data_IF_837997863457
#
_entry.id   IF_837997863457
#
_cell.length_a   1.000
_cell.length_b   1.000
_cell.length_c   1.000
_cell.angle_alpha   90.00
_cell.angle_beta   90.00
_cell.angle_gamma   90.00
#
_symmetry.space_group_name_H-M   'P 1'
#
loop_
_entity.id
_entity.type
_entity.pdbx_description
1 polymer ?
#
# COMPACT_ATOMS: atom_id res chain seq x y z
N UNK A 1 43.64 -64.12 51.95
CA UNK A 1 42.08 -63.60 52.18
C UNK A 1 41.78 -62.09 51.72
N UNK A 2 43.58 -61.37 51.57
CA UNK A 2 43.01 -59.80 51.01
C UNK A 2 43.19 -59.67 49.49
N UNK A 3 43.96 -60.57 49.15
CA UNK A 3 43.81 -60.92 47.37
C UNK A 3 42.06 -60.94 46.65
N UNK A 4 41.33 -61.19 47.35
CA UNK A 4 39.95 -61.68 47.13
C UNK A 4 38.99 -60.53 47.33
N UNK A 5 39.46 -59.53 48.13
CA UNK A 5 38.63 -58.43 48.51
C UNK A 5 38.67 -57.53 48.12
N UNK A 6 40.15 -57.26 47.20
CA UNK A 6 40.94 -55.84 46.39
C UNK A 6 40.28 -56.16 44.85
N UNK A 7 40.09 -57.84 44.78
CA UNK A 7 39.28 -57.63 43.30
C UNK A 7 37.68 -57.40 43.53
N UNK A 8 37.30 -57.63 44.51
CA UNK A 8 35.82 -57.55 44.67
C UNK A 8 35.71 -55.90 44.50
N UNK A 9 36.39 -55.39 45.28
CA UNK A 9 36.64 -53.44 45.00
C UNK A 9 36.88 -52.95 44.54
N UNK A 10 38.11 -53.33 43.39
CA UNK A 10 38.02 -53.02 41.77
C UNK A 10 36.71 -53.18 41.06
N UNK A 11 35.90 -54.32 40.85
CA UNK A 11 34.44 -54.86 40.39
C UNK A 11 33.28 -53.71 40.89
N UNK A 12 33.15 -53.54 42.15
CA UNK A 12 32.46 -52.60 42.18
C UNK A 12 32.54 -51.15 41.92
N UNK A 13 33.75 -50.59 41.81
CA UNK A 13 34.29 -49.47 41.43
C UNK A 13 33.87 -48.96 39.84
N UNK A 14 34.29 -50.45 39.38
CA UNK A 14 34.30 -49.87 37.32
C UNK A 14 32.73 -50.48 36.88
N UNK A 15 31.86 -51.21 38.04
CA UNK A 15 30.28 -51.32 37.64
C UNK A 15 30.07 -49.56 38.25
N UNK A 16 30.19 -49.04 39.15
CA UNK A 16 29.70 -48.18 39.67
C UNK A 16 30.18 -46.96 38.43
N UNK A 17 31.47 -46.99 37.91
CA UNK A 17 31.68 -46.05 36.91
C UNK A 17 31.17 -46.07 35.42
N UNK A 18 31.15 -47.20 35.16
CA UNK A 18 29.84 -47.55 33.82
C UNK A 18 28.70 -47.17 34.68
N UNK A 19 27.79 -47.65 35.17
CA UNK A 19 26.39 -47.03 35.33
C UNK A 19 26.47 -45.29 35.80
N UNK A 20 27.40 -44.46 36.61
CA UNK A 20 27.73 -43.46 36.44
C UNK A 20 27.48 -42.79 35.49
N UNK A 21 28.44 -43.13 34.37
CA UNK A 21 29.09 -43.03 33.23
C UNK A 21 27.53 -42.66 31.92
N UNK A 22 26.58 -44.13 32.68
CA UNK A 22 25.48 -43.82 31.43
C UNK A 22 24.02 -43.11 32.63
N UNK A 23 24.39 -42.45 33.68
CA UNK A 23 23.36 -42.08 34.30
C UNK A 23 23.55 -40.53 33.35
N UNK A 24 25.08 -39.88 33.67
CA UNK A 24 25.75 -38.73 33.10
C UNK A 24 25.27 -38.47 31.59
N UNK A 25 25.14 -39.37 31.20
CA UNK A 25 24.79 -39.43 29.96
C UNK A 25 23.09 -39.72 29.69
N UNK A 26 22.42 -40.34 29.77
CA UNK A 26 20.96 -40.31 30.54
C UNK A 26 20.72 -38.74 30.64
N UNK A 27 21.12 -37.93 31.88
CA UNK A 27 20.76 -36.98 31.98
C UNK A 27 21.56 -35.84 31.11
N UNK A 28 22.24 -36.09 30.79
CA UNK A 28 22.70 -35.01 29.71
C UNK A 28 21.83 -34.93 28.05
N UNK A 29 21.40 -36.04 27.74
CA UNK A 29 20.40 -36.44 26.79
C UNK A 29 19.08 -36.06 27.06
N UNK A 30 18.39 -36.24 28.06
CA UNK A 30 17.43 -36.18 28.84
C UNK A 30 17.16 -34.28 28.69
N UNK A 31 18.28 -33.61 29.30
CA UNK A 31 18.31 -32.24 29.55
C UNK A 31 18.61 -31.48 28.07
N UNK A 32 19.19 -32.23 27.71
CA UNK A 32 19.33 -31.49 25.73
C UNK A 32 18.15 -31.42 25.42
N UNK A 33 17.11 -32.50 25.76
CA UNK A 33 15.77 -32.97 24.71
C UNK A 33 14.62 -32.17 25.38
N UNK A 34 14.95 -31.42 26.99
CA UNK A 34 14.06 -30.87 27.68
C UNK A 34 14.24 -29.05 26.85
N UNK A 35 15.61 -29.23 26.41
CA UNK A 35 15.53 -27.62 25.89
C UNK A 35 15.14 -27.12 25.04
N UNK A 36 15.59 -28.33 24.03
CA UNK A 36 15.05 -28.74 22.80
C UNK A 36 13.60 -28.11 22.50
N UNK A 37 12.93 -29.12 22.98
CA UNK A 37 11.73 -29.49 22.86
C UNK A 37 10.64 -27.77 23.49
N UNK A 38 11.20 -27.26 24.56
CA UNK A 38 11.13 -26.22 25.53
C UNK A 38 11.18 -25.17 24.19
N UNK A 39 12.95 -24.81 23.84
CA UNK A 39 12.87 -23.83 22.23
C UNK A 39 12.11 -23.80 21.52
N UNK A 40 11.77 -25.42 20.69
CA UNK A 40 11.05 -25.59 19.80
C UNK A 40 9.35 -24.73 19.67
N UNK A 41 9.27 -24.95 21.39
CA UNK A 41 7.80 -24.84 21.66
C UNK A 41 7.67 -22.82 21.78
N UNK A 42 8.42 -22.60 22.11
CA UNK A 42 8.76 -21.05 22.31
C UNK A 42 9.04 -20.42 20.80
N UNK A 43 9.18 -20.62 20.06
CA UNK A 43 9.64 -20.78 18.61
C UNK A 43 7.96 -20.74 17.44
N UNK A 44 7.51 -21.47 18.27
CA UNK A 44 6.05 -21.59 17.65
C UNK A 44 4.92 -20.89 18.06
N UNK A 45 5.42 -20.66 19.51
CA UNK A 45 4.47 -19.67 20.62
C UNK A 45 4.75 -17.84 19.29
N UNK A 46 5.58 -18.02 19.35
CA UNK A 46 6.25 -16.74 18.65
C UNK A 46 5.74 -16.60 17.24
N UNK A 47 5.97 -17.58 17.00
CA UNK A 47 5.61 -17.39 15.17
C UNK A 47 3.51 -17.33 15.42
N UNK A 48 3.00 -18.03 16.03
CA UNK A 48 1.44 -18.16 16.49
C UNK A 48 1.83 -16.31 17.03
N UNK A 49 1.85 -15.90 17.74
CA UNK A 49 1.74 -14.54 18.61
C UNK A 49 1.82 -13.21 17.20
N UNK A 50 3.43 -13.58 16.93
CA UNK A 50 3.49 -12.28 15.70
C UNK A 50 2.47 -12.85 14.40
N UNK A 51 1.85 -13.71 14.21
CA UNK A 51 0.35 -14.24 13.36
C UNK A 51 -0.52 -13.02 13.57
N UNK A 52 -1.22 -13.40 14.82
CA UNK A 52 -1.95 -12.57 15.13
C UNK A 52 -1.71 -11.26 14.73
N UNK A 53 -0.13 -10.40 15.86
CA UNK A 53 -0.37 -9.19 14.78
C UNK A 53 -0.35 -8.79 13.78
N UNK A 54 -0.02 -9.81 12.70
CA UNK A 54 0.44 -9.24 11.38
C UNK A 54 -0.94 -9.16 10.77
N UNK A 55 -1.86 -10.35 10.93
CA UNK A 55 -3.50 -10.45 11.06
C UNK A 55 -4.11 -9.22 11.69
N UNK A 56 -3.76 -8.84 12.76
CA UNK A 56 -4.57 -7.48 13.19
C UNK A 56 -4.36 -6.21 12.57
N UNK A 57 -2.81 -6.33 12.36
CA UNK A 57 -2.50 -5.05 11.23
C UNK A 57 -3.22 -4.74 9.80
N UNK A 58 -3.10 -6.40 9.53
CA UNK A 58 -4.16 -6.47 8.02
C UNK A 58 -5.71 -6.01 8.14
N UNK A 59 -6.29 -6.55 9.19
CA UNK A 59 -7.49 -6.02 9.62
C UNK A 59 -7.84 -4.75 10.19
N UNK A 60 -6.33 -3.84 10.52
CA UNK A 60 -7.16 -2.83 10.91
C UNK A 60 -6.21 -1.69 9.92
N UNK A 61 -5.41 -2.26 8.83
CA UNK A 61 -5.28 -1.13 7.66
C UNK A 61 -6.07 -1.00 6.58
N UNK A 62 -6.15 0.51 6.99
CA UNK A 62 -6.90 1.38 6.11
C UNK A 62 -6.55 1.67 4.17
N UNK A 63 -5.42 0.91 4.04
CA UNK A 63 -4.93 1.26 2.87
C UNK A 63 -3.43 0.20 2.55
N UNK A 64 -3.06 0.05 1.77
CA UNK A 64 -1.46 -1.21 1.06
C UNK A 64 -0.51 -1.28 2.28
N UNK A 65 -0.69 -0.47 2.90
CA UNK A 65 0.88 -0.19 4.24
C UNK A 65 1.02 -1.72 4.93
N UNK A 66 -0.19 -2.59 4.93
CA UNK A 66 0.59 -3.96 5.39
C UNK A 66 1.03 -4.59 4.51
N UNK A 67 1.56 -4.24 3.27
CA UNK A 67 2.60 -5.24 1.85
C UNK A 67 3.70 -4.78 2.31
N UNK A 68 4.75 -6.06 3.23
CA UNK A 68 5.69 -6.23 3.02
C UNK A 68 6.22 -7.07 2.18
N UNK A 69 7.07 -6.87 1.04
CA UNK A 69 7.98 -7.88 0.45
C UNK A 69 8.88 -8.29 0.78
N UNK A 70 9.80 -6.88 1.93
CA UNK A 70 10.70 -7.37 2.07
C UNK A 70 11.41 -7.16 4.01
N UNK A 71 10.90 -8.77 4.53
CA UNK A 71 10.94 -9.28 5.39
C UNK A 71 11.06 -8.35 6.55
N UNK A 72 10.16 -7.87 6.90
CA UNK A 72 10.10 -6.90 8.59
C UNK A 72 9.99 -7.91 9.18
N UNK A 73 10.67 -7.01 10.37
CA UNK A 73 11.49 -7.78 11.67
C UNK A 73 10.84 -7.27 12.85
N UNK A 74 10.37 -8.23 13.62
CA UNK A 74 9.95 -8.07 15.29
C UNK A 74 10.44 -8.85 16.25
N UNK A 75 10.50 -7.96 16.75
CA UNK A 75 11.13 -8.68 18.36
C UNK A 75 10.56 -8.94 19.27
N UNK A 76 10.18 -10.19 20.22
CA UNK A 76 9.13 -10.91 21.01
C UNK A 76 9.62 -11.60 21.82
N UNK A 77 9.22 -11.31 22.92
CA UNK A 77 9.43 -12.30 24.19
C UNK A 77 10.81 -12.81 23.82
N UNK A 78 11.60 -11.81 23.61
CA UNK A 78 13.48 -12.04 23.65
C UNK A 78 13.82 -13.06 22.38
N UNK A 79 13.08 -13.58 21.65
CA UNK A 79 12.63 -13.95 20.42
C UNK A 79 13.00 -13.30 19.45
N UNK A 80 13.34 -13.33 18.01
CA UNK A 80 13.20 -12.60 16.64
C UNK A 80 12.37 -13.56 15.83
N UNK A 81 11.24 -12.35 15.21
CA UNK A 81 10.49 -12.70 14.07
C UNK A 81 10.74 -12.16 12.95
N UNK A 82 10.49 -12.60 11.77
CA UNK A 82 10.00 -11.71 10.71
C UNK A 82 9.04 -12.15 9.52
N UNK A 83 8.38 -11.23 8.80
CA UNK A 83 7.26 -11.63 8.10
C UNK A 83 7.30 -10.56 7.24
N UNK A 84 7.01 -11.57 6.07
CA UNK A 84 6.52 -11.20 4.80
C UNK A 84 4.51 -11.37 4.26
N UNK A 85 4.45 -10.22 3.50
CA UNK A 85 3.16 -10.92 3.05
C UNK A 85 3.24 -10.48 1.52
N UNK A 86 3.06 -11.18 0.60
CA UNK A 86 2.41 -11.42 -0.80
C UNK A 86 0.40 -11.80 -0.86
N UNK A 87 0.43 -10.79 -2.30
CA UNK A 87 -1.37 -11.04 -2.60
C UNK A 87 -0.61 -12.20 -3.52
N UNK A 88 -1.46 -13.59 -3.54
CA UNK A 88 -1.80 -14.52 -3.90
C UNK A 88 -2.80 -14.64 -4.32
N UNK A 89 -3.18 -16.38 -5.04
CA UNK A 89 -4.75 -16.60 -5.17
C UNK A 89 -4.18 -18.52 -4.56
N UNK A 90 -5.36 -18.85 -4.38
CA UNK A 90 -5.60 -20.02 -3.90
C UNK A 90 -6.97 -20.61 -4.22
N UNK A 91 -7.23 -21.86 -4.81
CA UNK A 91 -8.36 -21.95 -5.29
C UNK A 91 -9.09 -21.15 -6.49
N UNK A 92 -8.62 -20.40 -6.80
CA UNK A 92 -9.68 -19.16 -7.56
C UNK A 92 -9.72 -18.15 -6.63
N UNK A 93 -9.40 -18.09 -4.85
CA UNK A 93 -9.68 -17.01 -4.35
C UNK A 93 -8.73 -16.25 -4.14
N UNK A 94 -9.03 -14.69 -4.38
CA UNK A 94 -7.36 -13.66 -4.07
C UNK A 94 -7.32 -13.53 -2.67
N UNK A 95 -6.19 -13.77 -1.91
CA UNK A 95 -6.00 -14.01 -0.87
C UNK A 95 -4.54 -13.08 -0.29
N UNK A 96 -4.64 -13.17 0.79
CA UNK A 96 -3.20 -12.28 1.36
C UNK A 96 -2.33 -13.03 1.80
N UNK A 97 -1.21 -14.24 1.51
CA UNK A 97 0.15 -15.00 2.24
C UNK A 97 0.63 -14.00 3.04
N UNK A 98 0.40 -14.61 4.26
CA UNK A 98 1.64 -13.92 5.42
C UNK A 98 2.62 -15.21 5.80
N UNK A 99 3.86 -14.99 5.45
CA UNK A 99 4.91 -15.88 6.16
C UNK A 99 5.24 -15.48 6.73
N UNK A 100 5.79 -16.47 8.03
CA UNK A 100 6.20 -15.66 9.48
C UNK A 100 7.33 -16.71 9.74
N UNK A 101 9.02 -16.04 10.04
CA UNK A 101 9.84 -17.01 10.54
C UNK A 101 10.43 -16.32 11.81
N UNK A 102 10.20 -17.32 12.46
CA UNK A 102 10.62 -16.93 14.53
C UNK A 102 11.83 -18.03 14.40
N UNK A 103 12.89 -17.34 15.22
CA UNK A 103 13.70 -18.12 16.06
C UNK A 103 13.74 -17.62 17.60
N UNK A 104 14.23 -18.95 18.23
CA UNK A 104 14.47 -18.51 19.48
C UNK A 104 15.22 -19.78 19.73
N UNK A 105 16.66 -19.20 20.52
CA UNK A 105 17.79 -20.12 20.91
C UNK A 105 17.93 -21.18 19.99
N UNK A 106 18.31 -20.52 18.75
CA UNK A 106 18.86 -21.15 17.31
C UNK A 106 17.73 -21.95 17.07
N UNK A 107 16.77 -22.81 17.50
CA UNK A 107 15.24 -22.84 17.18
C UNK A 107 14.79 -22.30 15.92
N UNK A 108 14.59 -22.46 14.75
CA UNK A 108 13.31 -21.95 13.87
C UNK A 108 12.05 -22.48 13.56
N UNK A 109 10.60 -21.50 13.47
CA UNK A 109 9.69 -22.37 13.25
C UNK A 109 9.37 -21.39 12.52
N UNK A 110 8.49 -22.06 11.43
CA UNK A 110 7.78 -20.98 10.05
C UNK A 110 6.11 -21.37 10.16
N UNK A 111 5.45 -20.01 10.06
CA UNK A 111 3.98 -20.41 9.62
C UNK A 111 3.80 -19.38 8.47
N UNK A 112 2.68 -20.23 8.14
CA UNK A 112 1.77 -19.21 6.27
C UNK A 112 0.83 -19.12 6.75
N UNK A 113 0.08 -18.39 6.75
CA UNK A 113 -1.27 -18.26 6.81
C UNK A 113 -2.09 -17.71 5.53
N UNK A 114 -2.89 -18.00 4.94
CA UNK A 114 -3.83 -17.33 4.17
C UNK A 114 -5.14 -16.21 4.27
N UNK A 115 -4.98 -15.46 4.10
CA UNK A 115 -6.08 -14.29 4.70
C UNK A 115 -6.71 -13.53 3.55
N UNK A 116 -8.36 -13.66 3.44
CA UNK A 116 -8.97 -12.93 2.83
C UNK A 116 -8.43 -11.56 2.97
N UNK A 117 -8.81 -10.77 1.36
CA UNK A 117 -8.08 -9.58 1.37
C UNK A 117 -8.89 -8.81 2.12
N UNK A 118 -8.64 -7.90 2.78
CA UNK A 118 -9.19 -6.64 3.43
C UNK A 118 -9.79 -6.36 2.05
N UNK A 119 -11.33 -6.20 2.25
CA UNK A 119 -11.81 -5.27 1.50
C UNK A 119 -11.81 -3.75 1.95
N UNK A 120 -10.88 -3.74 1.11
CA UNK A 120 -10.91 -1.81 1.04
C UNK A 120 -11.61 -1.25 0.19
N UNK A 121 -12.86 -0.92 0.93
CA UNK A 121 -13.98 -0.35 0.58
C UNK A 121 -13.46 1.02 0.62
N UNK A 122 -12.38 1.26 -0.94
CA UNK A 122 -12.43 2.37 -1.37
C UNK A 122 -13.84 3.13 -1.24
N UNK A 123 -14.41 3.48 -0.64
CA UNK A 123 -16.04 4.43 -0.89
C UNK A 123 -15.33 5.39 -1.83
N UNK A 124 -15.51 5.33 -2.75
CA UNK A 124 -15.41 6.60 -3.80
C UNK A 124 -16.13 7.94 -3.49
N UNK A 125 -15.45 8.64 -2.17
CA UNK A 125 -15.64 9.97 -2.39
C UNK A 125 -15.70 9.83 -3.98
N UNK A 126 -16.98 10.18 -4.36
CA UNK A 126 -16.98 10.53 -5.81
C UNK A 126 -16.04 11.84 -6.11
N UNK A 127 -14.73 12.41 -5.72
CA UNK A 127 -13.74 13.01 -6.09
C UNK A 127 -12.65 12.83 -4.44
N UNK A 128 -11.67 12.59 -5.16
CA UNK A 128 -10.86 12.78 -4.05
C UNK A 128 -10.60 14.03 -2.93
N UNK A 129 -10.05 13.58 -2.29
CA UNK A 129 -10.30 14.99 -0.93
C UNK A 129 -9.75 16.45 -1.68
N UNK A 130 -8.60 15.85 -2.21
CA UNK A 130 -7.68 17.00 -2.64
C UNK A 130 -8.14 17.19 -4.17
N UNK A 131 -9.19 17.26 -4.65
CA UNK A 131 -9.68 16.93 -6.12
C UNK A 131 -10.39 18.31 -5.57
N UNK A 132 -10.45 19.79 -5.79
CA UNK A 132 -11.39 20.74 -5.72
C UNK A 132 -12.36 20.88 -6.77
N UNK A 133 -11.55 20.83 -7.95
CA UNK A 133 -12.35 21.41 -9.36
C UNK A 133 -11.71 20.19 -10.66
N UNK A 134 -12.79 20.36 -11.07
CA UNK A 134 -12.27 19.36 -12.47
C UNK A 134 -10.74 19.50 -12.53
N UNK A 135 -10.72 21.20 -13.24
CA UNK A 135 -9.08 21.90 -13.26
C UNK A 135 -8.95 22.54 -11.60
N UNK A 136 -7.95 22.43 -10.93
CA UNK A 136 -7.17 22.69 -10.13
C UNK A 136 -5.69 23.49 -10.53
N UNK A 137 -5.63 24.36 -9.97
CA UNK A 137 -3.97 24.94 -10.01
C UNK A 137 -3.89 25.64 -9.00
N UNK A 138 -2.73 26.09 -8.74
CA UNK A 138 -1.68 26.85 -8.04
C UNK A 138 -1.38 28.62 -9.15
N UNK A 139 -1.83 28.62 -10.25
CA UNK A 139 -1.10 29.56 -10.86
C UNK A 139 -3.15 30.14 -11.80
N UNK A 140 -2.33 30.96 -12.38
CA UNK A 140 -3.54 31.51 -13.16
C UNK A 140 -4.14 30.59 -14.37
N UNK A 141 -5.58 30.78 -14.71
CA UNK A 141 -6.03 29.24 -15.45
C UNK A 141 -6.66 30.48 -16.51
N UNK A 142 -6.51 30.08 -17.83
CA UNK A 142 -6.86 30.93 -19.22
C UNK A 142 -7.34 29.76 -19.67
N UNK A 143 -8.71 29.87 -20.25
CA UNK A 143 -9.55 28.86 -20.77
C UNK A 143 -9.44 29.52 -22.09
N UNK A 144 -9.52 29.35 -23.39
CA UNK A 144 -9.28 29.83 -24.64
C UNK A 144 -10.52 29.09 -25.50
N UNK A 145 -10.16 29.55 -27.26
CA UNK A 145 -11.14 28.29 -28.19
C UNK A 145 -12.59 27.97 -27.63
N UNK A 146 -12.91 26.92 -28.55
CA UNK A 146 -14.47 26.30 -28.21
C UNK A 146 -14.71 25.21 -26.98
N UNK A 147 -13.76 25.63 -25.88
CA UNK A 147 -13.83 24.28 -25.26
C UNK A 147 -14.39 24.29 -23.48
N UNK A 148 -15.48 23.41 -23.19
CA UNK A 148 -16.26 23.19 -22.54
C UNK A 148 -15.31 22.64 -21.19
N UNK A 149 -15.47 23.20 -20.20
CA UNK A 149 -15.02 22.51 -18.61
C UNK A 149 -16.26 22.13 -17.60
N UNK A 150 -17.07 21.28 -17.86
CA UNK A 150 -17.85 20.65 -16.74
C UNK A 150 -17.51 20.18 -15.66
N UNK A 151 -17.67 20.71 -14.51
CA UNK A 151 -17.23 20.22 -13.11
C UNK A 151 -18.47 19.10 -12.84
N UNK A 152 -19.77 18.90 -13.20
CA UNK A 152 -20.74 18.29 -12.57
C UNK A 152 -20.47 16.81 -12.97
N UNK A 153 -21.20 15.91 -12.09
CA UNK A 153 -20.80 14.56 -12.64
C UNK A 153 -21.48 13.76 -13.74
N UNK A 154 -20.83 12.97 -14.51
CA UNK A 154 -21.49 12.42 -15.51
C UNK A 154 -21.43 11.11 -15.27
N UNK A 155 -22.25 10.10 -15.73
CA UNK A 155 -21.91 8.54 -16.35
C UNK A 155 -21.25 8.54 -17.44
N UNK A 156 -20.73 7.11 -17.83
CA UNK A 156 -20.08 6.94 -18.53
C UNK A 156 -20.08 7.07 -19.90
N UNK A 157 -21.32 7.66 -20.50
CA UNK A 157 -22.16 8.13 -21.45
C UNK A 157 -21.98 9.25 -21.65
N UNK A 158 -21.43 10.44 -20.81
CA UNK A 158 -21.82 12.16 -20.42
C UNK A 158 -22.85 12.14 -20.53
N UNK A 159 -23.90 11.33 -19.70
CA UNK A 159 -25.57 12.01 -19.40
C UNK A 159 -25.15 12.84 -17.92
N UNK A 160 -25.59 13.47 -17.53
CA UNK A 160 -25.25 14.43 -16.44
C UNK A 160 -26.24 13.04 -15.52
N UNK A 161 -25.26 13.04 -13.97
CA UNK A 161 -25.55 12.27 -12.81
C UNK A 161 -26.86 12.99 -12.24
N UNK A 162 -27.94 12.70 -12.05
CA UNK A 162 -29.40 13.28 -11.33
C UNK A 162 -28.56 13.72 -10.23
N UNK A 163 -29.02 14.75 -9.53
CA UNK A 163 -28.67 15.37 -7.85
C UNK A 163 -27.93 16.43 -8.28
N UNK A 164 -27.29 17.26 -6.99
CA UNK A 164 -26.54 18.02 -6.85
C UNK A 164 -25.17 17.94 -6.64
N UNK A 165 -24.44 16.78 -7.66
CA UNK A 165 -23.47 16.53 -7.31
C UNK A 165 -22.19 16.74 -8.36
N UNK A 166 -20.92 17.24 -7.64
CA UNK A 166 -19.97 17.23 -8.72
C UNK A 166 -18.71 18.03 -8.35
N UNK A 167 -17.53 18.94 -8.91
CA UNK A 167 -17.15 20.24 -8.28
C UNK A 167 -16.88 21.18 -8.93
N UNK A 168 -16.47 22.53 -8.38
CA UNK A 168 -16.01 23.46 -9.67
C UNK A 168 -15.87 23.11 -10.31
N UNK A 169 -15.94 23.74 -11.66
CA UNK A 169 -15.63 23.68 -12.99
C UNK A 169 -13.72 24.14 -13.10
N UNK A 170 -13.61 25.15 -12.20
CA UNK A 170 -12.39 25.51 -12.03
C UNK A 170 -12.25 26.18 -11.13
N UNK A 171 -11.18 25.06 -10.06
CA UNK A 171 -10.85 25.71 -8.18
C UNK A 171 -9.09 26.43 -8.93
N UNK A 172 -8.74 27.72 -8.34
CA UNK A 172 -7.40 28.31 -8.76
C UNK A 172 -7.14 29.12 -7.19
N UNK A 173 -6.03 28.96 -6.83
CA UNK A 173 -5.37 30.36 -5.75
C UNK A 173 -5.17 31.99 -6.56
N UNK A 174 -4.84 31.11 -7.97
CA UNK A 174 -4.64 32.80 -8.86
C UNK A 174 -6.00 33.38 -9.17
N UNK A 175 -5.88 33.86 -10.51
CA UNK A 175 -7.36 34.32 -11.51
C UNK A 175 -7.75 33.33 -12.58
N UNK A 176 -8.99 33.68 -13.06
CA UNK A 176 -9.51 32.77 -14.06
C UNK A 176 -9.93 33.95 -15.37
N UNK A 177 -9.30 34.01 -16.58
CA UNK A 177 -9.52 34.53 -17.56
C UNK A 177 -10.38 33.55 -18.65
N UNK A 178 -11.38 33.84 -18.92
CA UNK A 178 -12.20 33.14 -19.99
C UNK A 178 -12.59 34.06 -21.19
N UNK A 179 -11.76 33.19 -22.40
CA UNK A 179 -11.74 34.22 -23.65
C UNK A 179 -11.90 32.76 -24.98
N UNK A 180 -12.12 33.46 -26.17
CA UNK A 180 -12.97 33.06 -27.20
C UNK A 180 -14.39 32.38 -27.33
N UNK A 181 -14.96 31.56 -27.06
CA UNK A 181 -16.45 30.98 -26.84
C UNK A 181 -16.39 29.88 -25.58
N UNK A 182 -15.27 29.87 -25.03
CA UNK A 182 -15.24 28.80 -23.37
C UNK A 182 -16.13 28.78 -22.66
N UNK A 183 -16.75 27.62 -22.39
CA UNK A 183 -17.77 27.12 -21.68
C UNK A 183 -17.43 26.84 -20.17
N UNK A 184 -17.42 26.93 -18.79
CA UNK A 184 -17.00 26.59 -17.48
C UNK A 184 -18.26 26.36 -16.76
N UNK A 185 -18.73 25.41 -16.61
CA UNK A 185 -19.93 24.90 -15.43
C UNK A 185 -19.06 23.97 -14.39
N UNK A 186 -20.04 23.21 -13.40
CA UNK A 186 -19.82 22.99 -12.40
C UNK A 186 -21.47 22.55 -11.28
N UNK A 187 -20.45 22.10 -10.24
CA UNK A 187 -21.30 22.30 -9.16
C UNK A 187 -20.81 22.50 -7.68
N UNK A 188 -21.55 23.40 -7.11
CA UNK A 188 -21.52 23.89 -5.10
C UNK A 188 -22.54 23.98 -4.53
N UNK A 189 -22.33 24.05 -3.55
CA UNK A 189 -23.12 23.73 -2.48
C UNK A 189 -24.72 22.98 -2.56
N UNK A 190 -24.59 22.04 -3.34
CA UNK A 190 -25.82 20.99 -3.45
C UNK A 190 -26.35 22.05 -5.12
N UNK A 191 -26.06 22.55 -5.90
CA UNK A 191 -26.74 22.82 -7.36
C UNK A 191 -26.07 22.95 -7.91
N UNK A 192 -26.32 22.65 -9.41
CA UNK A 192 -25.48 21.94 -10.49
C UNK A 192 -25.61 23.68 -11.37
N UNK A 193 -24.76 24.07 -12.41
CA UNK A 193 -24.31 25.64 -13.06
C UNK A 193 -23.90 24.69 -14.42
N UNK A 194 -24.86 24.92 -15.17
CA UNK A 194 -24.44 25.18 -16.47
C UNK A 194 -23.30 25.37 -17.25
N UNK A 195 -22.66 24.87 -17.96
CA UNK A 195 -20.99 25.47 -18.82
C UNK A 195 -21.78 26.95 -19.33
N UNK A 196 -21.20 27.99 -19.21
CA UNK A 196 -21.93 29.37 -19.45
C UNK A 196 -20.45 30.25 -19.79
N UNK A 197 -20.90 31.62 -20.71
CA UNK A 197 -19.74 32.47 -20.79
C UNK A 197 -20.40 33.41 -20.76
N UNK A 198 -19.94 34.48 -19.53
CA UNK A 198 -19.67 33.82 -18.82
C UNK A 198 -19.87 32.78 -17.87
N UNK A 199 -18.71 32.45 -16.98
CA UNK A 199 -18.97 31.57 -16.16
C UNK A 199 -19.57 31.89 -14.63
N UNK A 200 -20.98 31.18 -14.34
CA UNK A 200 -21.41 31.19 -13.34
C UNK A 200 -19.91 31.40 -12.08
N UNK A 201 -20.05 32.61 -10.96
CA UNK A 201 -19.48 32.65 -9.97
C UNK A 201 -19.95 31.72 -9.32
N UNK A 202 -20.43 30.36 -8.94
CA UNK A 202 -20.42 29.57 -8.42
C UNK A 202 -20.18 28.00 -8.90
N UNK A 203 -20.28 27.99 -10.04
CA UNK A 203 -19.12 27.17 -11.06
C UNK A 203 -18.19 27.45 -10.78
N UNK A 204 -17.23 28.23 -10.55
CA UNK A 204 -15.97 28.65 -10.51
C UNK A 204 -15.71 29.06 -9.13
N UNK A 205 -13.48 29.16 -8.96
CA UNK A 205 -13.66 29.76 -7.47
C UNK A 205 -12.20 30.16 -7.79
N UNK A 206 -11.61 31.35 -7.56
CA UNK A 206 -10.50 32.02 -7.70
C UNK A 206 -9.73 32.62 -6.52
N UNK A 207 -8.53 33.61 -6.45
CA UNK A 207 -8.44 33.63 -5.31
C UNK A 207 -7.84 33.07 -4.00
N UNK A 208 -7.87 31.98 -3.97
CA UNK A 208 -7.88 31.24 -2.76
C UNK A 208 -6.69 30.85 -2.57
N UNK A 209 -6.68 30.97 -0.74
CA UNK A 209 -5.88 30.80 0.14
C UNK A 209 -6.08 29.43 0.41
N UNK A 210 -4.78 28.12 0.89
CA UNK A 210 -4.78 27.33 1.04
C UNK A 210 -3.11 26.52 1.17
N UNK A 211 -3.24 25.69 1.16
CA UNK A 211 -2.32 24.15 0.55
C UNK A 211 -3.23 23.63 -0.08
N UNK A 212 -2.41 23.76 -1.03
CA UNK A 212 -2.67 22.40 -2.58
C UNK A 212 -1.61 21.19 -2.34
N UNK A 213 -2.47 20.29 -2.78
CA UNK A 213 -2.07 18.90 -2.74
C UNK A 213 -0.58 19.52 -3.52
N UNK A 214 0.75 18.57 -2.95
CA UNK A 214 1.79 18.86 -3.60
C UNK A 214 2.60 17.88 -4.23
N UNK A 215 1.91 16.17 -3.93
CA UNK A 215 2.02 15.09 -4.24
C UNK A 215 0.96 14.57 -4.76
N UNK A 216 0.76 13.91 -6.03
CA UNK A 216 -0.19 13.06 -6.66
C UNK A 216 -1.04 11.75 -5.35
N UNK A 217 0.03 11.54 -4.23
CA UNK A 217 -0.79 10.87 -3.36
C UNK A 217 -1.86 11.84 -2.60
N UNK A 218 -1.12 13.05 -2.47
CA UNK A 218 -1.90 14.19 -1.31
C UNK A 218 -3.44 14.54 -1.87
N UNK A 219 -3.28 14.69 -3.39
CA UNK A 219 -4.44 14.55 -4.16
C UNK A 219 -5.75 13.57 -3.35
N UNK A 220 -5.18 12.46 -2.92
CA UNK A 220 -5.91 11.33 -2.87
C UNK A 220 -6.10 10.96 -1.68
N UNK A 221 -5.70 12.38 -0.64
CA UNK A 221 -5.81 12.20 0.97
C UNK A 221 -4.60 12.33 1.76
N UNK A 222 -4.08 11.81 0.93
CA UNK A 222 -2.49 11.53 2.01
C UNK A 222 -2.60 10.72 2.78
N UNK A 223 -1.27 10.08 3.76
CA UNK A 223 -1.32 9.33 4.82
C UNK A 223 -2.58 9.12 5.19
N UNK A 224 -3.36 10.40 6.07
CA UNK A 224 -4.80 10.19 6.64
C UNK A 224 -5.75 9.44 5.29
N UNK A 225 -5.82 9.52 4.34
CA UNK A 225 -6.50 9.16 3.46
C UNK A 225 -6.13 7.65 2.58
N UNK A 226 -5.16 6.94 3.51
CA UNK A 226 -4.24 5.57 3.29
C UNK A 226 -3.60 5.61 1.81
N UNK A 227 -3.20 7.31 1.26
CA UNK A 227 -1.95 7.31 0.64
C UNK A 227 -1.09 7.63 0.83
N UNK A 228 -0.09 7.37 2.22
CA UNK A 228 1.25 7.75 2.08
C UNK A 228 1.89 8.03 0.70
N UNK A 229 3.00 9.31 0.59
CA UNK A 229 3.72 9.65 -0.72
C UNK A 229 4.28 8.16 -1.03
N UNK A 230 4.24 7.85 -2.51
CA UNK A 230 4.64 6.61 -3.22
C UNK A 230 3.83 5.59 -3.44
N UNK A 231 2.79 5.76 -2.62
CA UNK A 231 1.81 4.59 -2.58
C UNK A 231 1.33 4.33 -4.49
N UNK A 232 1.09 5.66 -5.05
CA UNK A 232 0.71 5.10 -6.44
C UNK A 232 1.75 5.01 -7.04
N UNK A 233 2.94 5.17 -7.00
CA UNK A 233 4.18 4.96 -7.55
C UNK A 233 4.30 3.60 -7.42
N UNK A 234 4.52 3.17 -6.37
CA UNK A 234 4.37 1.53 -5.68
C UNK A 234 3.28 0.49 -6.51
N UNK A 235 2.12 0.78 -6.43
CA UNK A 235 0.68 0.41 -7.44
C UNK A 235 1.39 0.22 -8.84
N UNK A 236 1.56 1.56 -9.20
CA UNK A 236 2.06 0.98 -10.58
C UNK A 236 3.05 0.42 -11.46
N UNK A 237 4.10 0.67 -10.25
CA UNK A 237 5.83 -0.48 -10.42
C UNK A 237 5.22 -1.92 -10.05
N UNK A 238 4.35 -2.31 -9.07
CA UNK A 238 3.55 -3.39 -9.35
C UNK A 238 2.74 -3.93 -9.80
N UNK A 239 2.72 -3.34 -11.04
CA UNK A 239 1.81 -3.84 -12.03
C UNK A 239 0.60 -4.71 -11.93
N UNK A 240 -0.43 -3.98 -10.89
CA UNK A 240 -0.97 -5.03 -10.04
C UNK A 240 -2.61 -4.13 -10.95
N UNK A 241 -3.35 -5.31 -11.45
CA UNK A 241 -4.42 -4.95 -12.11
C UNK A 241 -4.47 -3.73 -13.48
N UNK A 242 -3.46 -4.60 -14.11
CA UNK A 242 -3.15 -3.39 -15.42
C UNK A 242 -2.82 -2.02 -15.14
N UNK A 243 -2.02 -1.53 -13.94
CA UNK A 243 -1.34 -0.40 -13.33
C UNK A 243 -0.17 -1.05 -14.40
N UNK A 244 0.67 0.65 -14.43
CA UNK A 244 1.96 0.53 -15.29
C UNK A 244 2.19 1.39 -14.73
N UNK A 245 3.62 1.93 -14.74
CA UNK A 245 5.02 2.50 -14.40
C UNK A 245 5.85 2.85 -15.49
N UNK A 246 5.78 4.07 -16.19
CA UNK A 246 6.64 3.91 -17.36
C UNK A 246 7.26 5.45 -17.35
N UNK A 247 8.85 5.29 -17.67
CA UNK A 247 9.55 7.22 -18.01
C UNK A 247 9.70 7.55 -19.01
N UNK A 248 9.08 6.74 -20.48
CA UNK A 248 8.82 7.32 -21.53
C UNK A 248 6.92 6.80 -21.87
N UNK A 249 6.86 7.96 -22.18
CA UNK A 249 5.51 7.59 -22.59
C UNK A 249 4.71 6.86 -24.00
N UNK A 250 5.59 6.72 -24.16
CA UNK A 250 5.61 5.68 -25.72
C UNK A 250 5.72 4.26 -25.30
N UNK A 251 6.00 4.15 -24.31
CA UNK A 251 5.84 2.54 -23.62
C UNK A 251 4.71 2.50 -23.00
N UNK A 252 3.94 2.88 -23.09
CA UNK A 252 2.05 3.11 -22.77
C UNK A 252 1.40 1.98 -23.21
N UNK A 253 0.78 1.18 -22.93
CA UNK A 253 -0.19 0.31 -22.98
C UNK A 253 -1.23 0.64 -22.92
N UNK A 254 -2.16 0.65 -23.66
CA UNK A 254 -3.81 1.04 -23.88
C UNK A 254 -4.92 -0.12 -24.32
N UNK A 255 -6.32 -0.26 -23.22
CA UNK A 255 -6.28 0.42 -22.03
C UNK A 255 -6.05 0.48 -21.13
N UNK A 256 -5.45 1.87 -20.45
CA UNK A 256 -5.15 2.29 -19.63
C UNK A 256 -5.95 1.63 -18.20
N UNK A 257 -5.51 1.05 -17.31
CA UNK A 257 -6.23 0.24 -15.88
C UNK A 257 -5.47 0.65 -14.80
N UNK A 258 -6.08 0.89 -13.66
CA UNK A 258 -5.65 0.49 -12.03
C UNK A 258 -5.12 2.05 -12.21
N UNK A 259 -3.41 2.05 -11.89
CA UNK A 259 -3.29 3.74 -11.44
C UNK A 259 -1.66 3.02 -12.61
N UNK A 260 -1.98 4.20 -13.74
CA UNK A 260 -0.64 4.40 -14.61
C UNK A 260 0.21 5.54 -14.03
N UNK A 261 1.76 5.24 -14.15
CA UNK A 261 2.07 6.20 -13.18
C UNK A 261 3.53 6.82 -14.35
N UNK A 262 3.73 8.31 -15.05
CA UNK A 262 4.46 8.35 -16.06
C UNK A 262 5.31 9.20 -14.92
N UNK A 263 6.71 9.20 -15.16
CA UNK A 263 7.55 9.75 -14.41
C UNK A 263 8.62 10.31 -15.60
N UNK A 264 8.22 11.73 -15.91
CA UNK A 264 9.22 12.39 -17.04
C UNK A 264 10.69 12.39 -16.68
N UNK A 265 11.89 13.02 -17.36
CA UNK A 265 13.04 13.36 -16.96
C UNK A 265 12.40 14.59 -16.73
N UNK A 266 13.23 15.63 -16.06
CA UNK A 266 13.07 17.24 -15.83
C UNK A 266 13.44 17.84 -17.19
N UNK A 267 12.07 18.75 -17.13
CA UNK A 267 11.70 19.58 -18.72
C UNK A 267 11.17 18.56 -19.70
N UNK A 268 10.90 17.55 -19.15
CA UNK A 268 10.05 16.19 -20.18
C UNK A 268 8.90 16.82 -20.46
N UNK A 269 8.48 16.78 -21.56
CA UNK A 269 6.98 17.52 -22.38
C UNK A 269 6.18 15.79 -22.14
N UNK A 270 4.65 15.82 -21.95
CA UNK A 270 3.93 14.86 -22.36
C UNK A 270 3.42 14.91 -23.51
N UNK A 271 3.94 14.04 -24.84
CA UNK A 271 3.33 14.16 -26.03
C UNK A 271 1.99 13.59 -25.87
N UNK A 272 1.04 14.26 -26.20
CA UNK A 272 -0.62 13.54 -26.23
C UNK A 272 -0.74 12.71 -26.81
N UNK A 273 -1.01 11.85 -25.78
CA UNK A 273 -1.59 10.65 -26.61
C UNK A 273 -3.32 9.95 -26.32
N UNK A 274 -3.76 9.36 -26.98
CA UNK A 274 -5.07 8.75 -27.07
C UNK A 274 -5.39 8.42 -25.63
N UNK A 275 -5.84 9.07 -24.59
CA UNK A 275 -5.82 8.82 -23.51
C UNK A 275 -7.16 7.76 -23.08
N UNK A 276 -7.01 6.33 -23.53
CA UNK A 276 -8.60 5.58 -23.07
C UNK A 276 -8.29 4.97 -22.20
N UNK A 277 -9.28 4.31 -21.33
CA UNK A 277 -8.85 3.48 -20.64
C UNK A 277 -10.17 3.84 -19.13
N UNK A 278 -9.80 3.49 -17.70
CA UNK A 278 -10.65 4.29 -16.88
C UNK A 278 -9.16 3.69 -15.72
N UNK A 279 -9.24 4.61 -14.73
CA UNK A 279 -8.27 4.27 -13.48
C UNK A 279 -7.84 6.16 -12.80
N UNK A 280 -6.45 5.73 -12.83
CA UNK A 280 -5.89 7.09 -12.01
C UNK A 280 -4.07 7.02 -13.18
N UNK A 281 -4.30 8.27 -13.89
CA UNK A 281 -3.21 8.64 -14.99
C UNK A 281 -2.49 9.43 -13.98
N UNK A 282 -1.23 9.25 -13.48
CA UNK A 282 -0.45 10.30 -12.89
C UNK A 282 1.21 10.79 -13.77
N UNK A 283 0.83 11.73 -14.16
CA UNK A 283 1.72 12.64 -15.12
C UNK A 283 3.01 13.62 -14.50
N UNK A 284 3.94 13.03 -14.15
CA UNK A 284 5.22 14.37 -13.24
C UNK A 284 6.52 14.23 -13.77
N UNK A 285 6.64 14.81 -13.82
CA UNK A 285 8.39 15.07 -14.34
C UNK A 285 9.10 15.91 -12.43
N UNK A 286 10.49 15.24 -12.66
CA UNK A 286 11.72 15.19 -11.25
C UNK A 286 11.31 16.64 -10.68
N UNK A 287 10.80 17.87 -12.01
CA UNK A 287 11.02 19.37 -11.50
C UNK A 287 9.88 19.82 -10.67
N UNK A 288 8.56 19.04 -11.09
CA UNK A 288 7.51 19.60 -10.42
C UNK A 288 6.43 20.32 -11.18
N UNK A 289 6.86 20.39 -13.14
CA UNK A 289 6.84 21.80 -13.66
C UNK A 289 6.30 21.29 -15.30
N UNK A 290 5.81 19.67 -14.78
CA UNK A 290 5.13 19.04 -16.51
C UNK A 290 4.56 19.50 -17.19
N UNK A 291 4.57 19.51 -18.59
CA UNK A 291 3.70 20.16 -19.05
C UNK A 291 3.18 19.18 -19.96
N UNK A 292 1.70 19.55 -20.28
CA UNK A 292 0.86 18.65 -21.03
C UNK A 292 -0.04 19.19 -22.50
#
# INVERSE_FOLDING_TARGET
MGTKSLILVLGTLILFSVASFNINRNLTDSLTMSVDYYSDTQARNLAYSASQIVLSRIANSTGLSFRSASGTRLSLFGGSVSYQTKDTVVSGDSVVQVTIYSTFLSRNSSLTAYVRKPTITVVPAATPPGVKGLVASRGNITTSGNMTVDGRNHDANGNLLGGSTGSWGIWTMGTISQSGASQIGGASSGTNYAPSKPANSNSVKSGMTGTVATTPDEVMGGASGGYPEGTLKEIAQAALSGSQYVTNPSSLSYPLSGVTYVELPAGGTWNGANVNGSGVLVVRNTAGDATI
#
